data_IF_232308781479
#
_entry.id   IF_232308781479
#
_cell.length_a   1.000
_cell.length_b   1.000
_cell.length_c   1.000
_cell.angle_alpha   90.00
_cell.angle_beta   90.00
_cell.angle_gamma   90.00
#
_symmetry.space_group_name_H-M   'P 1'
#
loop_
_entity.id
_entity.type
_entity.pdbx_description
1 polymer ?
#
# COMPACT_ATOMS: atom_id res chain seq x y z
N UNK A 1 -18.92 -37.85 -14.87
CA UNK A 1 -19.79 -37.24 -13.77
C UNK A 1 -20.70 -36.29 -14.06
N UNK A 2 -22.51 -36.41 -14.14
CA UNK A 2 -23.21 -35.47 -14.18
C UNK A 2 -23.45 -34.44 -13.54
N UNK A 3 -22.88 -33.27 -13.31
CA UNK A 3 -22.95 -31.73 -12.58
C UNK A 3 -24.07 -31.36 -12.99
N UNK A 4 -24.82 -31.18 -11.44
CA UNK A 4 -26.08 -30.92 -11.68
C UNK A 4 -26.04 -29.51 -11.32
N UNK A 5 -26.69 -28.92 -12.39
CA UNK A 5 -26.95 -27.38 -12.52
C UNK A 5 -27.97 -26.97 -11.38
N UNK A 6 -27.59 -25.61 -10.78
CA UNK A 6 -28.10 -25.07 -9.61
C UNK A 6 -29.24 -24.34 -10.52
N UNK A 7 -30.60 -24.57 -9.74
CA UNK A 7 -31.69 -23.43 -10.56
C UNK A 7 -31.31 -21.87 -9.66
N UNK A 8 -32.14 -20.59 -10.33
CA UNK A 8 -31.75 -19.37 -9.71
C UNK A 8 -32.28 -19.58 -8.46
N UNK A 9 -33.39 -20.13 -8.21
CA UNK A 9 -34.46 -20.34 -7.00
C UNK A 9 -33.20 -20.54 -5.65
N UNK A 10 -32.23 -21.62 -6.03
CA UNK A 10 -31.26 -22.60 -4.80
C UNK A 10 -30.22 -21.47 -5.02
N UNK A 11 -29.95 -20.55 -5.75
CA UNK A 11 -28.88 -19.49 -6.00
C UNK A 11 -29.40 -18.52 -5.22
N UNK A 12 -30.50 -18.28 -5.38
CA UNK A 12 -31.61 -17.06 -4.41
C UNK A 12 -31.82 -17.00 -3.00
N UNK A 13 -31.71 -18.50 -2.42
CA UNK A 13 -32.11 -18.87 -1.00
C UNK A 13 -31.06 -18.24 0.05
N UNK A 14 -31.63 -17.60 0.73
CA UNK A 14 -31.04 -16.95 1.89
C UNK A 14 -30.48 -15.41 1.71
N UNK A 15 -30.26 -14.83 0.16
CA UNK A 15 -29.91 -13.46 -0.23
C UNK A 15 -31.00 -12.81 0.29
N UNK A 16 -30.98 -12.02 1.00
CA UNK A 16 -31.60 -10.65 1.51
C UNK A 16 -30.57 -9.86 1.69
N UNK A 17 -31.38 -7.88 1.31
CA UNK A 17 -30.69 -6.97 1.24
C UNK A 17 -29.25 -6.75 1.84
N UNK A 18 -29.22 -7.28 3.22
CA UNK A 18 -28.02 -7.34 4.26
C UNK A 18 -27.73 -8.22 3.76
N UNK A 19 -27.37 -9.61 3.27
CA UNK A 19 -26.59 -11.19 2.80
C UNK A 19 -26.20 -11.09 1.57
N UNK A 20 -27.15 -10.27 0.54
CA UNK A 20 -26.80 -10.07 -0.94
C UNK A 20 -25.57 -8.95 -1.39
N UNK A 21 -25.22 -8.39 -0.52
CA UNK A 21 -23.84 -7.13 -0.58
C UNK A 21 -23.24 -8.27 -0.10
N UNK A 22 -21.95 -8.67 -0.54
CA UNK A 22 -21.40 -9.19 -0.34
C UNK A 22 -20.33 -8.02 0.70
N UNK A 23 -20.87 -7.36 1.57
CA UNK A 23 -20.34 -6.61 2.36
C UNK A 23 -19.40 -7.27 3.45
N UNK A 24 -18.82 -8.23 3.10
CA UNK A 24 -17.51 -8.35 3.58
C UNK A 24 -16.23 -7.20 2.69
N UNK A 25 -16.20 -6.33 3.47
CA UNK A 25 -15.84 -4.92 3.24
C UNK A 25 -14.47 -5.61 2.26
N UNK A 26 -14.59 -5.09 1.22
CA UNK A 26 -13.10 -5.08 -0.15
C UNK A 26 -12.18 -4.11 0.60
N UNK A 27 -11.21 -4.47 1.10
CA UNK A 27 -10.23 -3.75 1.86
C UNK A 27 -9.95 -2.83 0.78
N UNK A 28 -10.04 -1.54 0.99
CA UNK A 28 -10.08 -0.21 0.01
C UNK A 28 -8.83 -0.22 -0.56
N UNK A 29 -8.90 -0.40 -2.26
CA UNK A 29 -7.80 -0.24 -3.09
C UNK A 29 -6.86 0.92 -2.35
N UNK A 30 -5.67 0.71 -2.35
CA UNK A 30 -4.63 2.07 -2.21
C UNK A 30 -4.96 3.04 -3.10
N UNK A 31 -5.63 3.00 -4.26
CA UNK A 31 -6.13 4.49 -5.03
C UNK A 31 -6.83 4.82 -4.52
N UNK A 32 -8.14 4.04 -3.76
CA UNK A 32 -9.16 4.16 -3.11
C UNK A 32 -9.07 4.90 -1.95
N UNK A 33 -8.28 4.78 -1.10
CA UNK A 33 -7.73 5.13 0.27
C UNK A 33 -7.40 7.01 0.01
N UNK A 34 -7.98 7.75 0.68
CA UNK A 34 -7.93 9.01 1.04
C UNK A 34 -6.20 9.70 0.85
N UNK A 35 -5.80 10.53 0.05
CA UNK A 35 -4.52 11.05 -0.36
C UNK A 35 -3.76 10.62 1.24
N UNK A 36 -4.17 11.17 2.43
CA UNK A 36 -3.57 10.80 3.44
C UNK A 36 -3.38 9.78 4.44
N UNK A 37 -4.20 8.45 4.63
CA UNK A 37 -4.55 7.49 4.31
C UNK A 37 -3.16 6.73 3.77
N UNK A 38 -2.69 6.83 2.46
CA UNK A 38 -1.99 5.89 2.09
C UNK A 38 -0.46 6.64 2.43
N UNK A 39 -0.53 7.89 3.08
CA UNK A 39 0.98 8.06 4.04
C UNK A 39 1.54 7.47 5.08
N UNK A 40 0.03 6.56 5.58
CA UNK A 40 0.23 5.74 6.93
C UNK A 40 1.10 4.81 6.88
N UNK A 41 2.49 4.61 7.35
CA UNK A 41 3.32 3.96 7.15
C UNK A 41 4.39 4.37 6.58
N UNK A 42 4.26 5.23 5.16
CA UNK A 42 5.56 5.05 4.45
C UNK A 42 6.32 6.70 4.74
N UNK A 43 5.63 7.35 6.22
CA UNK A 43 6.66 8.74 6.50
C UNK A 43 7.13 8.84 7.81
N UNK A 44 8.02 8.93 7.91
CA UNK A 44 8.35 8.84 10.00
C UNK A 44 7.03 9.64 10.82
N UNK A 45 6.14 10.52 10.21
CA UNK A 45 5.81 11.12 10.98
C UNK A 45 3.99 11.30 9.77
N UNK A 46 3.12 10.70 10.37
CA UNK A 46 1.65 10.54 9.82
C UNK A 46 1.31 11.97 9.85
N UNK A 47 1.15 12.20 10.93
CA UNK A 47 0.41 13.26 11.96
C UNK A 47 0.99 14.91 11.11
N UNK A 48 2.19 14.87 11.05
CA UNK A 48 2.26 16.11 10.41
C UNK A 48 3.55 15.60 9.43
N UNK A 49 2.77 15.05 8.00
CA UNK A 49 4.11 14.43 7.06
C UNK A 49 4.54 15.47 6.26
N UNK A 50 4.26 17.28 6.38
CA UNK A 50 4.78 18.17 5.87
C UNK A 50 5.30 18.79 6.38
N UNK A 51 5.73 18.68 7.96
CA UNK A 51 6.87 19.05 8.90
C UNK A 51 8.21 18.82 8.46
N UNK A 52 9.11 19.71 8.50
CA UNK A 52 10.64 19.04 8.31
C UNK A 52 10.85 18.08 9.96
N UNK A 53 11.69 17.13 9.26
CA UNK A 53 12.26 16.11 9.64
C UNK A 53 13.82 15.99 9.83
N UNK A 54 14.37 17.12 9.17
CA UNK A 54 15.96 17.06 9.08
C UNK A 54 16.93 16.66 10.58
N UNK A 55 16.24 17.56 11.69
CA UNK A 55 16.89 17.66 12.63
C UNK A 55 16.91 15.40 13.33
N UNK A 56 15.90 15.18 13.59
CA UNK A 56 15.64 13.92 13.57
C UNK A 56 15.94 12.53 12.28
N UNK A 57 16.39 13.52 11.45
CA UNK A 57 17.14 12.42 10.04
C UNK A 57 18.73 12.64 10.77
N UNK A 58 19.25 13.67 10.51
CA UNK A 58 20.31 13.80 11.17
C UNK A 58 20.87 13.40 12.45
N UNK A 59 20.11 13.39 13.59
CA UNK A 59 20.37 12.98 14.86
C UNK A 59 19.88 11.54 15.18
N UNK A 60 19.48 10.43 13.95
CA UNK A 60 18.80 8.96 14.27
C UNK A 60 20.08 8.57 14.73
N UNK A 61 19.92 7.58 15.67
CA UNK A 61 21.15 6.25 15.58
C UNK A 61 20.82 5.48 14.23
N UNK A 62 20.13 5.83 13.27
CA UNK A 62 20.04 4.49 12.27
C UNK A 62 21.19 5.60 11.45
N UNK A 63 22.24 5.33 11.03
CA UNK A 63 23.21 5.60 9.97
C UNK A 63 23.70 4.49 8.95
N UNK A 64 23.91 5.12 7.38
CA UNK A 64 24.06 4.38 6.62
C UNK A 64 25.58 3.65 6.95
N UNK A 65 25.48 2.63 6.39
CA UNK A 65 26.48 1.37 6.46
C UNK A 65 27.97 1.49 5.85
N UNK A 66 28.85 1.35 6.23
CA UNK A 66 30.21 1.74 5.83
C UNK A 66 30.54 2.04 4.49
N UNK A 67 30.12 0.55 3.82
CA UNK A 67 30.13 0.25 2.60
C UNK A 67 29.01 1.27 1.31
N UNK A 68 28.29 1.59 2.02
CA UNK A 68 27.04 2.64 1.30
C UNK A 68 27.93 3.50 0.51
N UNK A 69 27.81 3.39 -0.89
CA UNK A 69 28.30 3.97 -1.95
C UNK A 69 29.43 4.27 -2.39
N UNK A 70 30.31 3.18 -1.49
CA UNK A 70 31.69 2.69 -1.87
C UNK A 70 32.22 2.87 -3.71
N UNK A 71 31.55 2.75 -4.42
CA UNK A 71 31.54 2.27 -5.91
C UNK A 71 30.43 3.17 -6.66
N UNK A 72 30.10 4.32 -6.83
CA UNK A 72 28.99 5.26 -7.38
C UNK A 72 29.17 4.77 -8.42
N UNK A 73 28.72 4.09 -9.23
CA UNK A 73 28.26 3.83 -10.77
C UNK A 73 27.91 4.83 -11.91
N UNK A 74 28.54 6.18 -11.26
CA UNK A 74 28.47 7.38 -12.11
C UNK A 74 28.93 7.11 -13.60
N UNK A 75 27.95 7.37 -15.02
CA UNK A 75 28.58 7.23 -15.70
C UNK A 75 29.28 8.18 -16.25
N UNK A 76 30.74 7.78 -16.78
CA UNK A 76 31.93 8.22 -17.13
C UNK A 76 31.21 9.49 -18.12
N UNK A 77 31.33 10.93 -18.06
CA UNK A 77 30.49 11.74 -18.97
C UNK A 77 31.14 11.66 -20.58
N UNK A 78 31.34 10.94 -21.18
CA UNK A 78 32.00 10.58 -22.55
C UNK A 78 31.09 11.27 -23.58
N UNK A 79 31.32 12.18 -24.59
CA UNK A 79 30.16 12.65 -25.57
C UNK A 79 31.33 11.80 -26.94
N UNK A 80 30.64 10.26 -27.07
CA UNK A 80 30.89 9.91 -28.49
C UNK A 80 29.61 9.42 -28.90
#
# INVERSE_FOLDING_TARGET
>A
MKTKRPTEKELLEGLNPHTAHADELAEPLPQELAPMERLKGSVKRYDRPTDPVWDEFFESDESVTDDFMEDREQPKKGRT
#
